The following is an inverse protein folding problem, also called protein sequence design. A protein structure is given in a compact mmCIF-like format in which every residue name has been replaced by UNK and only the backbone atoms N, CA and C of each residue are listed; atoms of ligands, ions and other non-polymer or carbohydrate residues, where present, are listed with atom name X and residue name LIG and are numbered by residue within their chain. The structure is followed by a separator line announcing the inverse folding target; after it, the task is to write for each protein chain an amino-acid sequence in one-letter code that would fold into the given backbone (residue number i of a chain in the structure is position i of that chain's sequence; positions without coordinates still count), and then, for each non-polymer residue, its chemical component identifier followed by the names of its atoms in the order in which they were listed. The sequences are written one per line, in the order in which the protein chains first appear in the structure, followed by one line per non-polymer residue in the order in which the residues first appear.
data_IF_355128520274
#
_entry.id   IF_355128520274
#
_cell.length_a   1.000
_cell.length_b   1.000
_cell.length_c   1.000
_cell.angle_alpha   90.00
_cell.angle_beta   90.00
_cell.angle_gamma   90.00
#
_symmetry.space_group_name_H-M   'P 1'
#
loop_
_entity.id
_entity.type
_entity.pdbx_description
1 polymer ?
#
# COMPACT_ATOMS: atom_id res chain seq x y z
N UNK A 1 56.30 0.27 59.22
CA UNK A 1 56.93 1.00 58.64
C UNK A 1 56.16 0.70 57.34
N UNK A 2 55.72 2.25 57.28
CA UNK A 2 54.50 2.97 56.25
C UNK A 2 55.67 3.17 54.79
N UNK A 3 54.88 2.93 53.93
CA UNK A 3 54.71 3.90 52.37
C UNK A 3 54.17 3.92 51.45
N UNK A 4 53.03 4.23 51.13
CA UNK A 4 52.93 5.30 50.27
C UNK A 4 52.33 4.56 48.75
N UNK A 5 50.57 5.37 49.18
CA UNK A 5 50.17 5.02 47.57
C UNK A 5 51.02 6.39 46.44
N UNK A 6 50.62 6.21 45.05
CA UNK A 6 49.86 7.39 44.42
C UNK A 6 48.84 6.95 43.21
N UNK A 7 48.10 7.94 43.13
CA UNK A 7 46.75 8.22 42.57
C UNK A 7 46.81 7.99 41.09
N UNK A 8 45.54 7.44 40.52
CA UNK A 8 45.27 7.62 38.92
C UNK A 8 44.47 8.25 38.76
N UNK A 9 44.23 9.41 38.09
CA UNK A 9 43.45 10.41 37.51
C UNK A 9 42.56 9.59 36.17
N UNK A 10 41.75 9.56 37.12
CA UNK A 10 40.29 8.86 35.80
C UNK A 10 40.01 10.13 34.87
N UNK A 11 40.29 9.98 33.46
CA UNK A 11 39.72 10.20 32.02
C UNK A 11 38.41 10.68 32.22
N UNK A 12 37.72 11.28 31.56
CA UNK A 12 36.33 11.34 31.32
C UNK A 12 36.36 10.51 30.05
N UNK A 13 35.17 9.67 30.43
CA UNK A 13 34.67 8.98 29.06
C UNK A 13 33.55 9.84 27.96
N UNK A 14 33.91 9.60 26.83
CA UNK A 14 33.37 10.22 26.00
C UNK A 14 32.03 9.74 26.04
N UNK A 15 31.22 10.53 25.44
CA UNK A 15 29.42 9.49 25.26
C UNK A 15 29.16 9.27 24.39
N UNK A 16 28.59 8.05 23.98
CA UNK A 16 28.13 7.13 22.92
C UNK A 16 27.27 7.86 21.79
N UNK A 17 27.40 7.81 20.72
CA UNK A 17 26.45 8.47 20.04
C UNK A 17 25.37 7.49 19.65
N UNK A 18 24.29 7.15 20.55
CA UNK A 18 23.12 6.18 20.95
C UNK A 18 22.39 7.24 20.95
N UNK A 19 22.36 8.60 21.22
CA UNK A 19 21.38 9.05 21.65
C UNK A 19 21.09 10.48 20.42
N UNK A 20 21.68 10.44 19.33
CA UNK A 20 21.24 11.35 18.48
C UNK A 20 20.56 10.87 17.40
N UNK A 21 20.08 9.41 17.21
CA UNK A 21 19.15 8.89 16.74
C UNK A 21 17.44 8.78 16.65
N UNK A 22 17.44 8.83 18.18
CA UNK A 22 16.45 9.16 18.95
C UNK A 22 15.71 10.42 18.74
N UNK A 23 16.55 11.60 18.93
CA UNK A 23 16.20 12.97 19.07
C UNK A 23 15.81 13.24 17.13
N UNK A 24 16.32 12.54 16.18
CA UNK A 24 15.49 13.13 15.05
C UNK A 24 14.40 12.62 14.37
N UNK A 25 13.56 11.19 15.14
CA UNK A 25 12.49 10.73 15.23
C UNK A 25 11.58 11.79 15.86
N UNK A 26 11.74 12.18 17.43
CA UNK A 26 11.13 12.59 18.20
C UNK A 26 10.62 14.44 17.22
N UNK A 27 12.26 15.21 16.60
CA UNK A 27 11.45 16.08 15.34
C UNK A 27 10.79 16.16 14.24
N UNK A 28 10.83 15.02 13.45
CA UNK A 28 10.10 14.33 12.48
C UNK A 28 8.55 14.77 12.85
N UNK A 29 8.05 13.97 14.15
CA UNK A 29 6.84 13.31 14.64
C UNK A 29 6.37 15.27 14.99
N UNK A 30 7.26 15.68 15.58
CA UNK A 30 6.97 17.77 16.26
C UNK A 30 6.99 18.42 15.02
N UNK A 31 7.66 18.38 14.20
CA UNK A 31 7.73 18.80 12.97
C UNK A 31 6.16 18.72 12.70
N UNK A 32 5.28 17.32 12.23
CA UNK A 32 4.31 17.28 11.67
C UNK A 32 2.91 18.03 12.91
N UNK A 33 3.31 17.68 14.09
CA UNK A 33 2.59 18.39 14.61
C UNK A 33 2.82 19.47 14.96
N UNK A 34 3.55 21.00 15.06
CA UNK A 34 3.26 22.08 14.43
C UNK A 34 2.98 22.60 13.15
N UNK A 35 3.16 21.62 11.91
CA UNK A 35 2.56 21.91 10.47
C UNK A 35 0.55 21.74 10.75
N UNK A 36 0.68 20.92 11.61
CA UNK A 36 -1.20 20.37 11.80
C UNK A 36 -1.65 21.47 12.88
N UNK A 37 -0.81 22.39 14.32
CA UNK A 37 -1.27 23.12 15.08
C UNK A 37 -1.47 24.72 14.25
N UNK A 38 -0.46 24.71 13.79
CA UNK A 38 -0.41 26.48 12.53
C UNK A 38 -1.79 26.26 11.24
N UNK A 39 -2.61 25.42 11.32
CA UNK A 39 -3.32 25.61 10.04
C UNK A 39 -5.12 26.27 10.88
N UNK A 40 -4.84 27.71 10.83
CA UNK A 40 -6.24 28.15 11.07
C UNK A 40 -7.63 27.71 10.25
N UNK A 41 -8.55 27.16 10.95
CA UNK A 41 -9.61 26.49 10.96
C UNK A 41 -10.34 27.52 10.05
N UNK A 42 -10.15 28.79 9.76
CA UNK A 42 -11.25 29.61 8.83
C UNK A 42 -9.98 30.08 7.77
N UNK A 43 -9.36 29.47 7.57
CA UNK A 43 -8.86 30.04 5.86
C UNK A 43 -9.27 29.23 4.51
N UNK A 44 -10.01 31.00 4.04
CA UNK A 44 -11.57 30.55 3.44
C UNK A 44 -11.51 29.96 2.29
N UNK A 45 -12.61 28.88 2.34
CA UNK A 45 -12.74 27.99 1.36
C UNK A 45 -12.85 28.57 -0.05
N UNK A 46 -12.30 29.95 -0.63
CA UNK A 46 -12.96 30.40 -1.67
C UNK A 46 -11.64 30.86 -2.61
N UNK A 47 -10.47 30.59 -2.18
CA UNK A 47 -9.20 30.66 -3.09
C UNK A 47 -9.57 29.51 -4.39
N UNK A 48 -9.73 29.92 -5.47
CA UNK A 48 -9.55 28.58 -6.34
C UNK A 48 -8.31 28.07 -6.52
N UNK A 49 -8.52 26.78 -6.17
CA UNK A 49 -7.57 25.35 -6.34
C UNK A 49 -7.39 25.29 -7.92
N UNK A 50 -6.33 25.15 -8.23
CA UNK A 50 -5.96 24.61 -9.67
C UNK A 50 -6.50 23.50 -10.22
N UNK A 51 -6.80 23.77 -11.46
CA UNK A 51 -7.97 22.44 -11.86
C UNK A 51 -6.90 21.47 -12.25
N UNK A 52 -7.58 20.05 -12.37
CA UNK A 52 -6.99 18.67 -12.17
C UNK A 52 -6.06 18.64 -13.35
N UNK A 53 -5.03 17.95 -12.77
CA UNK A 53 -3.73 17.57 -13.44
C UNK A 53 -3.77 17.57 -15.13
N UNK A 54 -3.23 17.37 -15.87
CA UNK A 54 -2.98 17.50 -17.16
C UNK A 54 -2.37 16.43 -17.82
N UNK A 55 -2.68 15.46 -18.44
CA UNK A 55 -1.69 14.42 -19.06
C UNK A 55 -1.03 14.90 -20.28
N UNK A 56 0.32 14.67 -20.09
CA UNK A 56 1.43 14.88 -20.86
C UNK A 56 2.49 13.29 -21.43
N UNK A 57 1.98 13.30 -23.09
CA UNK A 57 2.22 11.80 -23.50
C UNK A 57 3.49 12.32 -24.28
N UNK A 58 4.24 10.93 -24.12
CA UNK A 58 5.17 10.96 -25.22
C UNK A 58 4.76 10.45 -26.72
N UNK A 59 5.22 10.58 -27.36
CA UNK A 59 4.34 10.30 -28.53
C UNK A 59 4.37 8.99 -29.07
N UNK A 60 4.19 8.02 -27.99
CA UNK A 60 3.77 6.79 -28.80
C UNK A 60 2.72 5.82 -29.00
N UNK A 61 1.80 5.64 -30.12
CA UNK A 61 0.48 4.57 -29.98
C UNK A 61 0.55 3.16 -29.15
N UNK A 62 -0.40 3.34 -28.03
CA UNK A 62 -0.27 2.03 -27.98
C UNK A 62 -0.13 0.74 -28.71
N UNK A 63 0.78 -0.29 -28.43
CA UNK A 63 1.24 -1.17 -29.15
C UNK A 63 -0.18 -2.43 -29.06
N UNK A 64 -0.64 -3.23 -29.66
CA UNK A 64 -1.71 -4.02 -29.68
C UNK A 64 -0.81 -4.89 -28.70
N UNK A 65 -1.35 -5.58 -27.34
CA UNK A 65 -0.40 -6.69 -26.60
C UNK A 65 -1.02 -7.71 -26.59
N UNK A 66 -0.78 -8.70 -25.63
CA UNK A 66 -1.17 -9.32 -25.48
C UNK A 66 -2.49 -9.45 -24.74
N UNK A 67 -3.67 -10.55 -24.83
CA UNK A 67 -5.16 -10.35 -24.21
C UNK A 67 -4.74 -10.85 -22.52
N UNK A 68 -5.34 -9.67 -21.94
CA UNK A 68 -5.20 -9.67 -20.35
C UNK A 68 -5.26 -11.36 -20.22
N UNK A 69 -4.30 -12.19 -19.22
CA UNK A 69 -4.27 -13.49 -18.33
C UNK A 69 -5.54 -12.90 -17.55
N UNK A 70 -6.10 -14.54 -16.93
CA UNK A 70 -7.21 -14.10 -16.59
C UNK A 70 -7.82 -13.47 -14.76
N UNK A 71 -7.99 -12.00 -14.87
CA UNK A 71 -8.34 -11.98 -13.88
C UNK A 71 -9.05 -12.51 -12.88
N UNK A 72 -8.91 -12.72 -11.44
CA UNK A 72 -9.53 -13.68 -10.46
C UNK A 72 -11.21 -12.69 -10.27
N UNK A 73 -11.63 -13.93 -11.12
CA UNK A 73 -13.59 -13.94 -10.71
C UNK A 73 -13.71 -13.91 -9.22
N UNK A 74 -14.12 -12.46 -9.06
CA UNK A 74 -14.56 -12.56 -7.52
C UNK A 74 -14.68 -11.32 -6.56
N UNK A 75 -15.13 -10.72 -5.96
CA UNK A 75 -14.69 -9.61 -4.97
C UNK A 75 -13.47 -10.04 -4.48
N UNK A 76 -12.77 -8.58 -4.32
CA UNK A 76 -11.44 -8.31 -4.27
C UNK A 76 -11.30 -8.03 -2.61
N UNK A 77 -11.15 -9.55 -2.35
CA UNK A 77 -11.22 -9.96 -0.68
C UNK A 77 -9.28 -9.42 -0.28
N UNK A 78 -8.46 -9.08 -0.84
CA UNK A 78 -7.13 -8.75 -0.59
C UNK A 78 -6.65 -8.14 -0.70
N UNK A 79 -5.43 -7.13 -0.30
CA UNK A 79 -4.59 -6.41 -0.68
C UNK A 79 -4.78 -6.31 -2.18
N UNK A 80 -4.84 -5.37 -2.77
CA UNK A 80 -4.52 -5.32 -4.51
C UNK A 80 -5.26 -6.10 -5.35
N UNK A 81 -6.09 -6.73 -4.94
CA UNK A 81 -7.33 -7.55 -5.42
C UNK A 81 -6.95 -9.17 -5.61
N UNK A 82 -5.83 -9.52 -5.43
CA UNK A 82 -5.58 -10.78 -5.85
C UNK A 82 -4.08 -10.76 -4.67
N UNK A 83 -3.39 -12.20 -4.72
CA UNK A 83 -2.26 -12.64 -4.42
C UNK A 83 -0.85 -11.96 -4.48
N UNK A 84 -1.07 -12.15 -6.35
CA UNK A 84 -0.23 -11.50 -7.30
C UNK A 84 0.30 -9.77 -6.68
N UNK A 85 -0.81 -9.14 -6.29
CA UNK A 85 -0.79 -7.76 -5.70
C UNK A 85 -1.07 -6.94 -7.71
N UNK A 86 -1.45 -7.60 -8.61
CA UNK A 86 -1.77 -7.21 -9.82
C UNK A 86 -2.31 -5.51 -9.89
N UNK A 87 -3.75 -5.25 -8.86
CA UNK A 87 -4.01 -4.15 -8.90
C UNK A 87 -5.43 -3.79 -9.87
N UNK A 88 -5.49 -5.29 -10.79
CA UNK A 88 -6.34 -5.26 -11.78
C UNK A 88 -7.79 -6.19 -11.15
N UNK A 89 -8.73 -5.40 -11.76
CA UNK A 89 -9.91 -5.89 -11.44
C UNK A 89 -11.11 -6.26 -12.51
N UNK A 90 -11.58 -7.43 -12.28
CA UNK A 90 -12.63 -7.72 -13.75
C UNK A 90 -13.50 -7.17 -13.66
N UNK A 91 -13.92 -6.12 -12.90
CA UNK A 91 -15.26 -5.47 -13.11
C UNK A 91 -14.68 -3.73 -13.66
N UNK A 92 -15.87 -3.82 -14.76
CA UNK A 92 -15.89 -2.12 -15.06
C UNK A 92 -16.08 -0.86 -13.74
N UNK A 93 -15.09 0.15 -13.61
CA UNK A 93 -15.53 1.08 -12.78
C UNK A 93 -16.51 2.27 -12.94
N UNK A 94 -16.92 3.07 -12.58
CA UNK A 94 -17.87 3.97 -12.66
C UNK A 94 -17.21 4.98 -13.76
N UNK A 95 -18.46 5.32 -14.93
CA UNK A 95 -17.99 6.54 -16.50
C UNK A 95 -17.74 7.90 -15.68
N UNK A 96 -18.50 8.20 -14.80
CA UNK A 96 -18.31 8.97 -13.89
C UNK A 96 -19.05 9.11 -12.57
N UNK A 97 -18.05 10.26 -11.80
CA UNK A 97 -17.55 9.96 -10.14
C UNK A 97 -19.18 10.90 -9.46
N UNK A 98 -20.39 9.82 -8.90
CA UNK A 98 -20.93 9.91 -7.66
C UNK A 98 -20.88 9.87 -6.25
N UNK A 99 -21.22 10.42 -5.54
CA UNK A 99 -20.62 10.29 -3.98
C UNK A 99 -22.46 9.28 -3.61
N UNK A 100 -22.02 7.78 -3.77
CA UNK A 100 -23.48 6.78 -3.25
C UNK A 100 -23.85 7.22 -1.74
N UNK A 101 -22.81 6.73 -1.11
CA UNK A 101 -22.50 6.96 0.17
C UNK A 101 -21.28 6.96 0.72
N UNK A 102 -20.86 7.64 1.77
CA UNK A 102 -19.45 8.08 3.09
C UNK A 102 -20.04 7.25 4.45
N UNK A 103 -18.68 6.50 5.29
CA UNK A 103 -19.09 6.13 6.32
C UNK A 103 -17.42 6.95 6.94
N UNK A 104 -18.12 7.49 8.17
CA UNK A 104 -17.22 8.18 9.11
C UNK A 104 -16.63 7.53 9.91
N UNK A 105 -15.44 7.34 10.07
CA UNK A 105 -14.54 6.83 11.35
C UNK A 105 -13.81 7.17 12.65
N UNK A 106 -13.21 6.94 12.90
CA UNK A 106 -12.46 7.56 14.32
C UNK A 106 -11.02 8.05 13.91
N UNK A 107 -10.46 7.81 12.96
CA UNK A 107 -9.13 8.09 12.37
C UNK A 107 -9.27 7.92 11.07
N UNK A 108 -8.27 8.75 10.36
CA UNK A 108 -7.83 8.48 8.77
C UNK A 108 -7.55 6.84 8.44
N UNK A 109 -8.11 6.88 7.06
CA UNK A 109 -8.30 5.73 6.28
C UNK A 109 -7.17 5.41 5.77
N UNK A 110 -6.17 4.76 5.82
CA UNK A 110 -4.82 4.66 4.74
C UNK A 110 -4.58 3.46 4.24
N UNK A 111 -5.41 2.18 5.08
CA UNK A 111 -5.38 0.97 4.45
C UNK A 111 -6.28 1.09 3.42
N UNK A 112 -6.60 0.22 2.04
CA UNK A 112 -7.10 -0.85 1.35
C UNK A 112 -8.33 -0.92 1.75
N UNK A 113 -9.45 -0.68 1.30
CA UNK A 113 -10.52 -1.10 1.97
C UNK A 113 -11.04 -2.88 1.17
N UNK A 114 -11.77 -3.99 1.58
CA UNK A 114 -12.05 -5.21 0.84
C UNK A 114 -12.81 -5.27 0.69
N UNK A 115 -13.81 -6.22 -0.15
CA UNK A 115 -15.03 -6.54 -0.53
C UNK A 115 -15.07 -8.27 -0.41
N UNK A 116 -16.10 -8.63 1.10
CA UNK A 116 -16.36 -10.09 1.24
C UNK A 116 -17.20 -10.60 -0.25
N UNK A 117 -17.33 -11.87 0.49
CA UNK A 117 -18.44 -12.79 -0.67
C UNK A 117 -19.37 -12.52 -0.65
N UNK A 118 -20.40 -11.91 0.45
CA UNK A 118 -21.45 -11.50 -0.19
C UNK A 118 -21.88 -9.73 -0.02
N UNK A 119 -20.76 -9.15 -0.48
CA UNK A 119 -20.51 -7.92 -0.91
C UNK A 119 -20.78 -6.66 0.42
N UNK A 120 -20.05 -7.39 1.22
CA UNK A 120 -19.51 -6.51 2.63
C UNK A 120 -18.77 -5.77 2.51
N UNK A 121 -18.60 -4.84 2.94
CA UNK A 121 -16.82 -3.79 2.73
C UNK A 121 -16.65 -3.78 4.30
N UNK A 122 -15.01 -4.18 4.46
CA UNK A 122 -14.29 -4.41 5.46
C UNK A 122 -13.26 -3.10 5.16
N UNK A 123 -13.25 -2.13 6.25
CA UNK A 123 -12.32 -0.95 6.23
C UNK A 123 -11.46 -1.10 7.78
N UNK A 124 -10.12 -0.79 7.46
CA UNK A 124 -9.63 -0.59 9.02
C UNK A 124 -9.05 1.17 9.54
N UNK A 125 -9.05 1.83 10.22
CA UNK A 125 -8.80 3.19 10.38
C UNK A 125 -7.69 3.32 11.22
N UNK A 126 -7.01 4.97 11.50
CA UNK A 126 -5.75 4.88 12.53
C UNK A 126 -6.22 4.66 13.95
N UNK A 127 -7.60 5.11 14.22
CA UNK A 127 -8.59 5.17 15.31
C UNK A 127 -8.71 3.82 16.32
N UNK A 128 -7.77 2.89 15.27
CA UNK A 128 -7.77 1.38 15.71
C UNK A 128 -8.95 0.64 15.60
N UNK A 129 -9.65 0.97 14.66
CA UNK A 129 -11.22 0.04 14.65
C UNK A 129 -10.95 -1.02 13.59
N UNK A 130 -11.35 -2.09 12.91
CA UNK A 130 -12.00 -2.53 12.13
C UNK A 130 -13.51 -2.53 12.15
N UNK A 131 -14.04 -2.40 10.73
CA UNK A 131 -15.44 -1.83 10.64
C UNK A 131 -15.82 -2.76 9.35
N UNK A 132 -16.47 -3.85 9.71
CA UNK A 132 -17.80 -4.48 8.96
C UNK A 132 -19.06 -3.58 8.47
N UNK A 133 -19.31 -3.36 7.00
CA UNK A 133 -20.47 -2.52 6.47
C UNK A 133 -21.22 -3.31 5.14
N UNK A 134 -22.65 -2.88 5.27
CA UNK A 134 -23.19 -3.29 4.21
C UNK A 134 -22.50 -2.61 3.26
N UNK A 135 -22.91 -3.39 1.40
CA UNK A 135 -22.94 -2.62 0.80
C UNK A 135 -23.18 -1.52 0.35
N UNK A 136 -24.12 -1.06 0.93
CA UNK A 136 -24.92 0.28 1.07
C UNK A 136 -24.44 1.38 2.04
N UNK A 137 -23.21 0.56 3.03
CA UNK A 137 -22.94 1.68 4.07
C UNK A 137 -22.87 1.75 5.55
N UNK A 138 -24.17 0.63 5.52
CA UNK A 138 -24.24 0.27 7.25
C UNK A 138 -23.47 -0.23 8.23
N UNK A 139 -23.11 0.29 9.06
CA UNK A 139 -22.62 -0.58 9.99
C UNK A 139 -22.80 -2.11 10.53
N UNK A 140 -22.04 -3.22 10.27
CA UNK A 140 -22.53 -4.23 10.60
C UNK A 140 -21.97 -4.76 12.14
N UNK A 141 -20.38 -4.29 12.29
CA UNK A 141 -19.81 -4.30 13.29
C UNK A 141 -18.83 -3.58 13.32
N UNK A 142 -18.53 -3.13 14.53
CA UNK A 142 -17.02 -2.38 14.75
C UNK A 142 -16.24 -3.48 15.91
N UNK A 143 -14.79 -3.39 15.84
CA UNK A 143 -13.76 -4.49 16.41
C UNK A 143 -12.79 -3.42 16.97
N UNK A 144 -12.84 -2.85 18.02
CA UNK A 144 -11.55 -1.78 18.55
C UNK A 144 -10.01 -2.84 18.55
N UNK A 145 -9.30 -2.68 18.10
CA UNK A 145 -7.80 -3.64 18.08
C UNK A 145 -6.82 -2.83 19.32
N UNK A 146 -6.86 -2.00 19.73
CA UNK A 146 -6.03 -1.38 20.59
C UNK A 146 -4.84 -0.58 20.39
N UNK A 147 -4.20 -0.50 18.69
CA UNK A 147 -3.68 0.76 18.25
C UNK A 147 -4.14 0.90 16.58
N UNK A 148 -3.21 2.01 16.14
CA UNK A 148 -3.37 1.92 15.02
C UNK A 148 -3.62 0.98 13.60
N UNK A 149 -4.40 1.33 12.90
CA UNK A 149 -4.43 -0.22 11.75
C UNK A 149 -4.08 0.68 10.19
N UNK A 150 -2.74 0.15 10.26
CA UNK A 150 -2.11 0.34 8.50
C UNK A 150 -2.43 -0.67 7.46
N UNK A 151 -2.99 -2.06 8.28
CA UNK A 151 -2.92 -3.12 7.50
C UNK A 151 -4.37 -2.90 6.73
N UNK A 152 -3.99 -3.31 5.47
CA UNK A 152 -5.15 -3.57 4.52
C UNK A 152 -6.03 -5.06 4.94
N UNK A 153 -7.36 -5.36 5.29
CA UNK A 153 -7.65 -6.02 5.92
C UNK A 153 -7.64 -7.77 4.80
N UNK A 154 -7.62 -8.93 4.91
CA UNK A 154 -7.85 -10.10 4.18
C UNK A 154 -9.13 -10.59 4.62
N UNK A 155 -9.90 -11.28 3.68
CA UNK A 155 -11.14 -11.89 3.71
C UNK A 155 -11.28 -12.98 3.41
N UNK A 156 -10.90 -14.59 3.75
CA UNK A 156 -11.08 -15.82 3.14
C UNK A 156 -12.42 -16.42 2.11
N UNK A 157 -12.78 -17.71 2.06
CA UNK A 157 -13.35 -18.10 0.82
C UNK A 157 -14.65 -18.29 1.64
N UNK A 158 -14.56 -18.47 3.54
CA UNK A 158 -15.70 -18.66 4.57
C UNK A 158 -16.30 -17.37 5.16
N UNK A 159 -15.35 -16.16 4.15
CA UNK A 159 -15.43 -14.42 4.89
C UNK A 159 -15.41 -14.58 6.39
N UNK A 160 -14.09 -15.02 6.66
CA UNK A 160 -13.29 -14.60 7.72
C UNK A 160 -12.48 -13.88 7.66
N UNK A 161 -12.39 -12.81 8.21
CA UNK A 161 -11.42 -11.16 8.09
C UNK A 161 -9.94 -11.75 9.37
N UNK A 162 -9.28 -11.61 8.68
CA UNK A 162 -8.11 -11.10 9.24
C UNK A 162 -7.16 -9.59 8.84
N UNK A 163 -6.74 -9.17 9.70
CA UNK A 163 -5.77 -8.37 9.96
C UNK A 163 -5.04 -7.89 10.84
N UNK A 164 -3.59 -7.47 10.87
CA UNK A 164 -2.49 -6.84 11.21
C UNK A 164 -2.85 -5.76 12.14
N UNK A 165 -2.02 -5.22 13.08
CA UNK A 165 -2.23 -4.31 14.18
C UNK A 165 -0.80 -3.39 14.70
N UNK A 166 -0.80 -2.28 14.95
CA UNK A 166 0.52 -1.62 15.66
C UNK A 166 0.19 -2.03 17.19
N UNK A 167 -1.04 -2.61 17.49
CA UNK A 167 -0.86 -3.25 19.20
C UNK A 167 0.32 -4.44 18.68
N UNK A 168 0.96 -4.71 17.73
CA UNK A 168 1.66 -6.27 17.70
C UNK A 168 0.72 -7.37 17.93
N UNK A 169 0.00 -7.33 16.91
CA UNK A 169 -0.59 -8.42 16.75
C UNK A 169 -1.36 -8.73 15.39
N UNK A 170 -1.52 -10.13 15.09
CA UNK A 170 -2.66 -10.40 14.01
C UNK A 170 -3.89 -11.24 14.54
N UNK A 171 -4.80 -10.55 13.71
CA UNK A 171 -6.35 -11.39 14.49
C UNK A 171 -7.13 -11.34 13.37
N UNK A 172 -7.96 -12.53 13.76
CA UNK A 172 -8.87 -13.45 12.93
C UNK A 172 -10.19 -13.56 13.78
N UNK A 173 -11.05 -12.67 12.87
CA UNK A 173 -12.47 -12.99 12.91
C UNK A 173 -13.69 -13.52 12.06
N UNK A 174 -14.47 -13.80 12.68
CA UNK A 174 -15.70 -14.58 12.01
C UNK A 174 -16.31 -13.39 10.71
N UNK A 175 -17.34 -13.89 10.02
CA UNK A 175 -18.18 -12.59 9.53
C UNK A 175 -19.01 -12.04 10.32
N UNK A 176 -19.09 -12.38 11.40
CA UNK A 176 -20.32 -11.97 12.24
C UNK A 176 -19.22 -10.99 13.43
N UNK A 177 -18.01 -11.21 12.86
CA UNK A 177 -16.50 -10.01 13.31
C UNK A 177 -17.06 -10.93 15.36
N UNK A 178 -17.22 -12.02 15.33
CA UNK A 178 -16.19 -12.76 16.48
C UNK A 178 -14.74 -13.25 16.65
N UNK A 179 -14.60 -12.92 17.44
CA UNK A 179 -12.80 -13.32 17.50
C UNK A 179 -12.33 -14.83 17.42
N UNK A 180 -11.71 -15.14 16.64
CA UNK A 180 -11.18 -16.34 15.96
C UNK A 180 -10.38 -16.90 16.94
N UNK A 181 -9.04 -15.94 16.52
CA UNK A 181 -7.71 -16.06 17.16
C UNK A 181 -7.25 -14.61 17.32
N UNK A 182 -6.36 -14.70 18.33
CA UNK A 182 -4.81 -13.22 18.06
C UNK A 182 -4.19 -13.85 18.54
N UNK A 183 -2.92 -13.62 17.18
CA UNK A 183 -1.35 -14.12 17.81
C UNK A 183 -0.48 -12.96 17.76
N UNK A 184 0.16 -12.53 18.56
CA UNK A 184 0.99 -11.38 19.00
C UNK A 184 2.44 -11.73 18.22
N UNK A 185 3.00 -10.48 17.84
CA UNK A 185 4.49 -10.26 16.99
C UNK A 185 4.97 -9.14 17.93
N UNK A 186 6.39 -9.36 17.54
CA UNK A 186 7.05 -9.44 18.28
C UNK A 186 7.54 -7.58 17.69
N UNK A 187 7.07 -7.23 16.44
CA UNK A 187 6.95 -5.98 16.00
C UNK A 187 5.64 -5.61 15.51
N UNK A 188 5.15 -4.10 15.15
CA UNK A 188 4.01 -3.90 14.53
C UNK A 188 4.04 -4.82 13.34
N UNK A 189 2.65 -5.10 13.43
CA UNK A 189 1.84 -6.04 12.12
C UNK A 189 0.50 -4.84 11.03
N UNK A 190 1.83 -3.86 10.88
CA UNK A 190 0.78 -2.56 9.86
C UNK A 190 0.79 -2.78 8.39
N UNK A 191 1.28 -4.23 7.83
CA UNK A 191 1.35 -4.60 6.61
C UNK A 191 0.14 -5.45 6.28
N UNK A 192 -0.27 -5.43 4.86
CA UNK A 192 -1.72 -6.56 4.62
C UNK A 192 -1.11 -7.72 4.74
N UNK A 193 -2.26 -8.41 4.57
CA UNK A 193 -1.87 -9.65 4.71
C UNK A 193 -2.18 -10.80 3.20
N UNK A 194 -1.32 -11.61 2.63
CA UNK A 194 -1.46 -12.39 1.05
C UNK A 194 -2.13 -13.77 1.57
N UNK A 195 -3.45 -13.90 0.43
CA UNK A 195 -3.62 -15.63 0.87
C UNK A 195 -2.90 -16.59 -0.26
N UNK A 196 -1.72 -17.22 0.34
CA UNK A 196 -1.33 -17.86 -0.62
C UNK A 196 -2.30 -19.49 -1.74
N UNK A 197 -2.11 -19.76 -2.29
CA UNK A 197 -2.17 -20.98 -3.64
C UNK A 197 -2.77 -22.20 -2.37
N UNK A 198 -1.86 -22.49 -1.30
CA UNK A 198 -2.00 -23.11 -0.11
C UNK A 198 -2.96 -23.43 0.57
N UNK A 199 -3.57 -22.16 1.05
CA UNK A 199 -4.57 -21.70 1.84
C UNK A 199 -3.99 -21.05 2.69
N UNK A 200 -2.83 -20.81 3.24
CA UNK A 200 -1.74 -19.90 4.30
C UNK A 200 -1.87 -18.43 3.82
N UNK A 201 -1.58 -17.86 5.25
CA UNK A 201 -1.76 -16.46 5.34
C UNK A 201 0.05 -16.17 5.45
N UNK A 202 0.13 -14.85 4.58
CA UNK A 202 1.56 -14.55 4.44
C UNK A 202 1.35 -12.92 4.58
N UNK A 203 2.33 -12.73 6.36
CA UNK A 203 2.10 -11.15 6.63
C UNK A 203 3.50 -10.94 7.13
N UNK A 204 3.91 -10.13 7.09
CA UNK A 204 4.92 -9.16 7.66
C UNK A 204 4.70 -8.30 9.18
N UNK A 205 5.74 -8.64 10.05
CA UNK A 205 5.70 -7.92 11.33
C UNK A 205 6.72 -7.60 11.78
N UNK A 206 7.17 -6.16 12.20
CA UNK A 206 8.60 -5.67 12.24
C UNK A 206 9.41 -6.36 11.08
N UNK A 207 10.79 -7.02 11.56
CA UNK A 207 11.44 -7.65 11.00
C UNK A 207 11.41 -9.14 10.19
N UNK A 208 10.14 -9.86 10.57
CA UNK A 208 9.74 -11.06 10.57
C UNK A 208 8.50 -11.24 9.66
N UNK A 209 8.73 -11.97 8.51
CA UNK A 209 8.05 -12.98 7.81
C UNK A 209 7.05 -13.94 8.06
N UNK A 210 6.09 -14.55 8.27
CA UNK A 210 5.30 -14.83 9.27
C UNK A 210 4.83 -15.92 7.77
N UNK A 211 3.97 -17.31 7.84
CA UNK A 211 3.48 -17.88 7.23
C UNK A 211 2.36 -18.49 8.44
N UNK A 212 0.98 -18.65 8.21
CA UNK A 212 0.52 -18.38 9.73
C UNK A 212 -1.23 -19.07 8.87
N UNK A 213 -1.53 -20.42 9.55
CA UNK A 213 -2.32 -21.67 8.97
C UNK A 213 -3.40 -20.98 8.92
N UNK A 214 -4.72 -20.98 8.69
CA UNK A 214 -6.15 -20.24 8.88
C UNK A 214 -6.76 -20.48 10.56
N UNK A 215 -6.00 -21.20 11.07
CA UNK A 215 -6.48 -21.37 12.92
C UNK A 215 -5.38 -21.03 13.66
N UNK A 216 -4.28 -19.87 13.02
CA UNK A 216 -3.40 -18.76 14.00
C UNK A 216 -2.28 -19.54 14.41
N UNK A 217 -2.05 -21.00 13.39
CA UNK A 217 -0.59 -21.60 13.47
C UNK A 217 0.27 -21.53 12.94
N UNK A 218 1.33 -20.34 13.27
CA UNK A 218 2.72 -20.42 12.75
C UNK A 218 3.39 -22.10 12.15
N UNK A 219 3.55 -21.37 10.92
CA UNK A 219 3.93 -22.52 10.15
C UNK A 219 5.53 -22.48 10.01
N UNK A 220 5.85 -21.36 9.73
CA UNK A 220 7.07 -20.95 9.36
C UNK A 220 7.59 -19.31 9.83
N UNK A 221 8.18 -18.90 10.11
CA UNK A 221 9.26 -17.51 10.01
C UNK A 221 10.43 -17.52 9.61
N UNK A 222 10.69 -16.49 9.04
CA UNK A 222 11.62 -15.65 8.43
C UNK A 222 11.64 -14.47 8.49
N UNK A 223 13.28 -14.26 9.06
CA UNK A 223 14.10 -13.21 9.62
C UNK A 223 14.39 -11.87 8.30
N UNK A 224 14.03 -11.25 8.38
CA UNK A 224 15.00 -10.27 7.06
C UNK A 224 15.81 -9.22 8.16
N UNK A 225 16.67 -8.48 7.27
CA UNK A 225 18.02 -7.48 7.65
C UNK A 225 17.44 -6.47 8.46
N UNK A 226 16.47 -6.08 7.79
CA UNK A 226 15.58 -4.53 8.41
C UNK A 226 13.97 -4.68 8.40
N UNK A 227 13.33 -3.87 8.77
CA UNK A 227 11.74 -3.57 8.64
C UNK A 227 11.07 -3.87 7.41
N UNK A 228 10.34 -4.97 7.50
CA UNK A 228 9.23 -5.36 6.69
C UNK A 228 7.85 -4.37 6.45
N UNK A 229 7.91 -3.42 5.80
CA UNK A 229 7.14 -2.47 5.67
C UNK A 229 5.89 -2.57 4.43
N UNK A 230 6.17 -3.78 3.51
CA UNK A 230 5.33 -4.13 2.35
C UNK A 230 4.24 -5.16 2.79
N UNK A 231 3.19 -5.22 2.22
CA UNK A 231 2.33 -6.32 2.18
C UNK A 231 2.95 -7.59 0.82
N UNK A 232 3.52 -8.76 1.45
CA UNK A 232 3.55 -9.94 0.95
C UNK A 232 3.10 -10.18 -0.51
N UNK A 233 3.76 -10.35 -1.44
CA UNK A 233 3.43 -11.00 -2.79
C UNK A 233 3.70 -12.19 -3.10
N UNK A 234 2.46 -13.43 -3.31
CA UNK A 234 2.85 -14.74 -3.32
C UNK A 234 2.42 -15.23 -4.74
N UNK A 235 3.65 -15.98 -5.08
CA UNK A 235 3.35 -16.14 -7.07
C UNK A 235 2.54 -17.74 -6.92
N UNK A 236 2.40 -18.01 -8.10
CA UNK A 236 1.73 -19.46 -8.05
C UNK A 236 2.14 -20.78 -7.78
N UNK A 237 3.68 -20.62 -7.73
CA UNK A 237 4.01 -21.66 -6.75
C UNK A 237 4.21 -21.65 -5.36
N UNK A 238 3.77 -20.66 -4.75
CA UNK A 238 3.93 -20.24 -3.29
C UNK A 238 5.00 -19.60 -2.90
N UNK A 239 6.26 -19.18 -3.32
CA UNK A 239 7.04 -18.03 -3.59
C UNK A 239 6.69 -16.72 -3.27
N UNK A 240 6.78 -16.41 -1.83
CA UNK A 240 6.42 -14.88 -1.05
C UNK A 240 7.95 -13.77 -1.42
N UNK A 241 7.43 -12.82 -1.89
CA UNK A 241 8.11 -11.46 -2.10
C UNK A 241 7.68 -10.65 -1.46
N UNK A 242 8.95 -9.39 -0.76
CA UNK A 242 8.78 -9.04 0.62
C UNK A 242 9.52 -7.56 0.15
N UNK A 243 9.43 -6.64 0.30
CA UNK A 243 10.33 -5.50 0.39
C UNK A 243 10.77 -4.92 2.15
N UNK A 244 11.96 -4.47 2.10
CA UNK A 244 12.42 -4.30 3.93
C UNK A 244 13.27 -3.12 3.30
N UNK A 245 13.57 -2.17 4.56
CA UNK A 245 14.45 -1.15 4.82
C UNK A 245 15.30 -1.47 5.34
N UNK A 246 16.49 -3.06 4.70
CA UNK A 246 17.49 -2.66 4.78
C UNK A 246 18.01 -3.12 3.07
N UNK A 247 17.23 -2.51 2.20
CA UNK A 247 17.56 -2.14 0.74
C UNK A 247 17.26 -3.26 -0.11
N UNK A 248 16.63 -4.20 0.31
CA UNK A 248 16.57 -6.01 -0.26
C UNK A 248 14.91 -5.91 -0.15
N UNK A 249 14.82 -6.71 -1.77
CA UNK A 249 13.66 -7.65 -1.93
C UNK A 249 14.16 -8.54 -1.54
N UNK A 250 12.87 -9.23 -0.91
CA UNK A 250 13.44 -10.77 -0.85
C UNK A 250 12.50 -12.09 -1.68
N UNK A 251 13.16 -13.02 -1.80
CA UNK A 251 12.32 -14.29 -2.36
C UNK A 251 12.52 -15.38 -1.46
N UNK A 252 11.16 -15.08 -0.59
CA UNK A 252 11.32 -16.67 0.59
C UNK A 252 10.38 -17.81 -0.23
N UNK A 253 11.12 -19.20 -0.08
CA UNK A 253 10.31 -20.26 -0.54
C UNK A 253 8.94 -21.04 0.19
N UNK A 254 7.81 -21.76 -0.35
CA UNK A 254 7.15 -21.86 0.71
C UNK A 254 7.21 -22.55 1.65
N UNK A 255 8.31 -23.10 2.15
CA UNK A 255 9.22 -23.33 3.28
C UNK A 255 9.76 -22.76 4.56
N UNK A 256 9.36 -21.30 4.04
CA UNK A 256 10.34 -19.81 4.94
C UNK A 256 11.85 -19.85 4.64
N UNK A 257 12.53 -20.64 3.44
CA UNK A 257 13.97 -20.43 3.28
C UNK A 257 13.93 -19.51 1.71
N UNK A 258 15.40 -18.98 2.07
CA UNK A 258 15.44 -17.75 1.58
C UNK A 258 16.03 -17.97 0.18
N UNK A 259 15.40 -17.23 -1.28
CA UNK A 259 15.76 -18.51 -2.04
C UNK A 259 16.41 -17.42 -3.02
N UNK A 260 16.56 -15.96 -2.95
CA UNK A 260 17.32 -15.14 -3.35
C UNK A 260 16.87 -13.64 -2.54
N UNK A 261 17.65 -12.41 -2.83
CA UNK A 261 17.62 -11.36 -2.22
C UNK A 261 18.00 -10.32 -3.42
N UNK A 262 17.52 -9.36 -3.60
CA UNK A 262 18.34 -7.98 -4.71
C UNK A 262 17.98 -6.97 -3.97
N UNK A 263 19.38 -6.38 -3.92
CA UNK A 263 19.97 -5.55 -3.07
C UNK A 263 19.69 -3.93 -4.44
N UNK A 264 18.70 -3.15 -3.72
CA UNK A 264 18.24 -1.53 -4.56
C UNK A 264 19.30 -0.71 -3.45
N UNK A 265 19.25 0.84 -3.55
CA UNK A 265 19.92 1.65 -2.89
C UNK A 265 19.17 2.76 -1.78
N UNK A 266 18.29 2.08 -1.67
CA UNK A 266 17.31 2.71 -0.96
C UNK A 266 16.44 2.10 -0.49
N UNK A 267 15.29 2.28 0.75
CA UNK A 267 14.83 1.34 1.47
C UNK A 267 13.34 0.94 0.36
N UNK A 268 12.82 -0.25 0.13
CA UNK A 268 11.77 -0.94 -0.51
C UNK A 268 10.35 -0.80 0.23
N UNK A 269 10.15 0.20 0.37
CA UNK A 269 8.21 0.38 1.02
C UNK A 269 7.18 0.31 -0.14
N UNK A 270 7.81 -0.38 -1.03
CA UNK A 270 6.45 -0.38 -2.36
C UNK A 270 6.14 -1.84 -2.04
N UNK A 271 4.96 -2.38 -1.97
CA UNK A 271 4.78 -3.66 -2.21
C UNK A 271 5.10 -3.91 -3.77
N UNK A 272 5.61 -5.41 -3.64
CA UNK A 272 5.39 -6.08 -5.01
C UNK A 272 4.82 -6.27 -5.64
N UNK A 273 4.52 -6.80 -7.18
CA UNK A 273 3.44 -6.85 -7.71
C UNK A 273 4.17 -7.77 -8.76
N UNK A 274 3.78 -9.43 -9.13
CA UNK A 274 3.83 -10.16 -9.90
C UNK A 274 3.21 -10.29 -11.10
N UNK A 275 3.40 -10.20 -12.54
CA UNK A 275 2.90 -10.20 -13.58
C UNK A 275 2.24 -11.46 -13.77
N UNK A 276 2.04 -11.67 -14.85
CA UNK A 276 1.60 -12.88 -15.46
C UNK A 276 2.71 -13.73 -16.11
N UNK A 277 3.84 -13.10 -16.22
CA UNK A 277 5.15 -13.90 -16.71
C UNK A 277 6.14 -14.59 -15.55
N UNK A 278 5.85 -13.89 -14.29
CA UNK A 278 6.52 -14.42 -12.61
C UNK A 278 7.90 -13.11 -13.20
N UNK A 279 7.25 -11.72 -13.68
CA UNK A 279 8.16 -10.82 -13.32
C UNK A 279 7.31 -10.25 -12.17
N UNK A 280 8.75 -9.75 -11.22
CA UNK A 280 8.22 -8.85 -10.09
C UNK A 280 8.96 -7.86 -10.25
N UNK A 281 7.91 -6.78 -9.94
CA UNK A 281 7.45 -5.01 -10.48
C UNK A 281 7.72 -4.30 -8.72
N UNK A 282 8.30 -3.61 -8.77
CA UNK A 282 8.52 -2.33 -6.95
C UNK A 282 9.43 -1.43 -7.30
N UNK A 283 8.60 -0.39 -6.38
CA UNK A 283 9.18 0.71 -6.35
C UNK A 283 10.76 0.83 -4.84
N UNK A 284 11.37 1.49 -4.86
CA UNK A 284 12.28 2.18 -4.11
C UNK A 284 12.34 3.49 -3.90
N UNK A 285 12.65 3.70 -2.92
CA UNK A 285 13.15 4.92 -2.17
C UNK A 285 14.30 6.04 -2.80
N UNK A 286 15.30 4.89 -3.52
CA UNK A 286 16.34 5.26 -4.65
C UNK A 286 15.68 5.87 -6.06
N UNK A 287 14.46 5.88 -6.03
CA UNK A 287 13.33 6.96 -7.14
C UNK A 287 13.64 5.71 -8.24
N UNK A 288 13.66 4.54 -8.03
CA UNK A 288 13.68 3.61 -9.27
C UNK A 288 12.55 2.75 -9.10
N UNK A 289 11.93 2.54 -10.04
CA UNK A 289 10.99 1.17 -10.38
C UNK A 289 12.06 -0.25 -11.15
N UNK A 290 11.88 -1.18 -10.50
CA UNK A 290 12.61 -2.86 -10.77
C UNK A 290 11.94 -3.41 -11.33
N UNK A 291 11.82 -3.95 -12.65
CA UNK A 291 11.71 -5.68 -12.97
C UNK A 291 12.35 -6.39 -12.72
N UNK A 292 12.26 -7.39 -11.88
CA UNK A 292 13.24 -8.37 -11.39
C UNK A 292 12.53 -9.58 -11.77
N UNK A 293 13.28 -10.57 -12.70
CA UNK A 293 13.07 -11.82 -13.44
C UNK A 293 12.83 -12.95 -11.86
N UNK A 294 11.91 -14.07 -11.62
CA UNK A 294 11.67 -14.76 -11.32
C UNK A 294 13.32 -16.02 -10.34
N UNK A 295 14.07 -15.87 -11.34
CA UNK A 295 15.38 -15.92 -10.61
C UNK A 295 16.22 -15.00 -9.93
N UNK A 296 15.49 -13.64 -9.89
CA UNK A 296 15.86 -12.82 -9.09
C UNK A 296 17.29 -11.88 -9.95
N UNK A 297 17.46 -12.41 -11.18
CA UNK A 297 17.95 -11.32 -12.15
C UNK A 297 17.60 -10.16 -12.39
N UNK A 298 18.11 -8.84 -12.69
CA UNK A 298 17.17 -7.39 -12.88
C UNK A 298 17.02 -7.63 -14.73
N UNK A 299 15.94 -6.90 -15.22
CA UNK A 299 15.14 -7.09 -16.45
C UNK A 299 15.94 -5.54 -16.64
N UNK A 300 15.34 -4.60 -15.99
CA UNK A 300 15.19 -3.34 -16.48
C UNK A 300 15.03 -2.49 -14.89
N UNK A 301 15.50 -1.44 -15.09
CA UNK A 301 14.89 -0.33 -13.32
C UNK A 301 14.92 0.82 -14.23
N UNK A 302 14.16 1.63 -14.18
CA UNK A 302 14.12 2.70 -14.83
C UNK A 302 13.89 4.21 -13.40
N UNK A 303 14.46 5.03 -13.75
CA UNK A 303 14.31 5.81 -12.81
C UNK A 303 13.62 7.09 -12.56
N UNK A 304 13.21 7.50 -12.01
CA UNK A 304 11.96 8.74 -11.57
C UNK A 304 12.44 9.45 -11.09
N UNK A 305 11.84 11.14 -11.02
CA UNK A 305 12.17 12.01 -10.45
C UNK A 305 11.40 12.30 -8.72
N UNK A 306 11.27 11.18 -8.17
CA UNK A 306 10.59 11.26 -6.65
C UNK A 306 10.60 9.40 -6.21
N UNK A 307 10.38 9.24 -5.34
CA UNK A 307 10.19 8.00 -4.54
C UNK A 307 9.51 7.30 -5.02
N UNK A 308 9.35 6.29 -5.20
CA UNK A 308 8.57 4.90 -5.47
C UNK A 308 7.96 4.12 -4.48
N UNK A 309 6.81 4.50 -3.44
CA UNK A 309 6.44 3.86 -2.46
C UNK A 309 5.03 3.11 -2.58
N UNK A 310 4.09 3.70 -3.89
CA UNK A 310 2.90 3.55 -3.88
C UNK A 310 3.45 1.67 -4.80
N UNK A 311 2.19 0.96 -4.37
CA UNK A 311 2.13 -0.46 -4.91
C UNK A 311 2.11 0.21 -6.48
N UNK A 312 2.56 -0.83 -7.06
CA UNK A 312 2.21 -0.81 -9.24
C UNK A 312 1.43 -1.63 -9.67
N UNK A 313 0.68 -0.57 -10.43
CA UNK A 313 -1.13 -1.51 -10.86
C UNK A 313 -0.30 -2.29 -12.31
N UNK A 314 -1.05 -3.17 -12.71
CA UNK A 314 -0.35 -4.19 -13.69
C UNK A 314 -1.62 -4.00 -15.13
N UNK A 315 -1.18 -3.07 -15.82
CA UNK A 315 -2.36 -2.93 -17.05
C UNK A 315 -2.56 -3.62 -18.04
N UNK A 316 -3.44 -3.77 -19.38
CA UNK A 316 -3.67 -4.23 -20.36
C UNK A 316 -2.09 -4.01 -21.31
N UNK A 317 -1.76 -4.85 -22.27
CA UNK A 317 -0.95 -4.56 -23.51
C UNK A 317 0.50 -4.64 -22.93
N UNK A 318 0.67 -4.49 -21.53
CA UNK A 318 1.90 -4.25 -20.74
C UNK A 318 2.26 -3.04 -20.18
N UNK A 319 1.14 -2.58 -19.93
CA UNK A 319 1.38 -1.41 -19.02
C UNK A 319 1.28 -1.89 -17.60
N UNK A 320 2.26 -0.62 -16.80
CA UNK A 320 2.84 -0.34 -15.82
C UNK A 320 2.36 0.49 -14.86
N UNK A 321 1.78 0.75 -13.99
CA UNK A 321 1.29 2.18 -13.35
C UNK A 321 1.85 2.57 -11.99
N UNK A 322 2.43 3.56 -12.07
CA UNK A 322 3.34 3.78 -11.12
C UNK A 322 3.06 5.51 -10.51
N UNK A 323 2.90 5.27 -9.46
CA UNK A 323 2.62 6.58 -8.38
C UNK A 323 4.17 7.05 -7.93
N UNK A 324 4.33 8.24 -8.27
CA UNK A 324 5.65 9.11 -7.54
C UNK A 324 5.23 9.96 -6.43
N UNK A 325 6.05 10.12 -5.34
CA UNK A 325 6.30 10.78 -4.25
C UNK A 325 7.36 11.67 -4.72
N UNK A 326 7.04 13.19 -4.25
CA UNK A 326 8.03 13.97 -4.25
C UNK A 326 7.77 15.56 -4.87
N UNK A 327 8.76 16.59 -5.48
CA UNK A 327 8.35 17.71 -5.95
C UNK A 327 7.58 17.48 -7.43
N UNK A 328 7.76 16.26 -7.46
CA UNK A 328 6.77 16.52 -9.17
C UNK A 328 6.00 15.54 -9.02
N UNK A 329 5.20 15.35 -7.91
CA UNK A 329 3.89 14.28 -8.24
C UNK A 329 3.23 13.78 -9.80
N UNK A 330 2.92 12.65 -9.60
CA UNK A 330 2.47 12.42 -11.08
C UNK A 330 2.07 10.48 -10.90
N UNK A 331 1.24 10.34 -11.50
CA UNK A 331 1.05 8.79 -11.99
C UNK A 331 1.72 8.74 -13.39
N UNK A 332 2.75 7.30 -13.21
CA UNK A 332 3.82 7.54 -14.98
C UNK A 332 2.91 6.12 -15.17
N UNK A 333 3.19 5.55 -16.26
CA UNK A 333 2.91 4.19 -17.35
C UNK A 333 4.28 3.67 -18.08
N UNK A 334 4.67 2.95 -17.92
CA UNK A 334 5.90 2.03 -17.97
C UNK A 334 5.61 1.22 -18.53
N UNK A 335 6.67 0.50 -19.93
CA UNK A 335 6.22 -0.21 -20.80
C UNK A 335 6.97 -1.83 -19.97
N UNK A 336 6.05 -2.53 -19.60
CA UNK A 336 6.65 -4.21 -18.68
C UNK A 336 7.96 -4.34 -19.83
N UNK A 337 7.95 -4.25 -20.38
CA UNK A 337 9.32 -4.99 -21.44
C UNK A 337 10.59 -4.46 -21.18
N UNK A 338 10.44 -2.93 -21.52
CA UNK A 338 11.82 -2.23 -21.06
C UNK A 338 12.17 -1.03 -19.86
N UNK A 339 11.02 -1.32 -19.57
CA UNK A 339 10.36 -0.11 -18.36
C UNK A 339 10.58 1.63 -18.71
N UNK A 340 10.25 1.60 -20.14
CA UNK A 340 10.07 2.91 -21.16
C UNK A 340 8.70 3.69 -20.64
N UNK A 341 9.08 5.08 -20.38
CA UNK A 341 7.89 5.61 -20.75
C UNK A 341 7.15 5.89 -20.96
N UNK A 342 5.41 5.72 -21.19
CA UNK A 342 4.38 5.61 -22.07
C UNK A 342 4.51 7.24 -22.46
N UNK A 343 3.38 7.49 -21.23
CA UNK A 343 3.32 8.65 -20.22
C UNK A 343 2.72 9.00 -19.41
N UNK A 344 2.61 10.56 -18.57
CA UNK A 344 2.68 10.12 -17.17
C UNK A 344 1.16 11.64 -17.45
N UNK A 345 0.42 11.61 -15.76
CA UNK A 345 -0.35 12.28 -15.59
C UNK A 345 0.18 13.21 -14.50
N UNK A 346 0.11 14.54 -14.48
CA UNK A 346 1.08 15.38 -13.41
C UNK A 346 -0.16 15.56 -12.24
N UNK A 347 -0.23 15.39 -10.91
CA UNK A 347 -1.09 15.68 -10.44
C UNK A 347 -0.72 17.19 -9.45
N UNK A 348 -1.09 17.93 -9.68
CA UNK A 348 -1.30 19.35 -9.42
C UNK A 348 -1.23 19.39 -7.39
N UNK A 349 0.05 20.06 -6.86
CA UNK A 349 -0.19 20.30 -5.06
C UNK A 349 0.25 21.57 -5.37
N UNK A 350 -0.46 22.41 -4.76
CA UNK A 350 0.14 23.71 -4.36
C UNK A 350 0.70 23.55 -2.76
N UNK A 351 1.83 23.91 -3.12
CA UNK A 351 2.61 24.58 -1.80
C UNK A 351 3.85 23.60 -0.77
N UNK A 352 3.51 22.14 -1.00
CA UNK A 352 4.68 21.31 -0.24
C UNK A 352 5.66 20.57 -0.87
N UNK A 353 6.54 20.14 -0.37
CA UNK A 353 8.02 19.35 -0.16
C UNK A 353 7.54 17.98 -0.70
N UNK A 354 6.77 17.31 -0.01
CA UNK A 354 6.47 15.90 0.40
C UNK A 354 5.22 15.28 -0.02
N UNK A 355 5.32 15.39 -1.90
CA UNK A 355 3.51 14.85 -1.49
C UNK A 355 3.65 13.97 -2.78
N UNK A 356 2.68 13.59 -2.78
CA UNK A 356 2.63 12.39 -3.95
C UNK A 356 1.49 11.51 -4.45
N UNK A 357 1.42 10.81 -4.91
CA UNK A 357 0.72 9.70 -5.35
C UNK A 357 1.07 8.35 -4.51
N UNK A 358 0.88 8.17 -3.51
CA UNK A 358 0.83 6.88 -2.80
C UNK A 358 -0.17 5.96 -2.47
N UNK A 359 -1.27 6.28 -3.12
CA UNK A 359 -2.02 5.13 -3.30
C UNK A 359 -2.03 4.15 -4.67
N UNK A 360 -1.93 3.12 -4.74
CA UNK A 360 -1.23 2.16 -5.41
C UNK A 360 -2.73 2.17 -6.80
N UNK A 361 -2.74 2.51 -8.33
CA UNK A 361 -3.12 2.54 -9.28
C UNK A 361 -4.08 1.07 -9.08
N UNK A 362 -5.08 1.23 -9.97
CA UNK A 362 -6.47 0.18 -9.93
C UNK A 362 -6.34 0.14 -11.69
N UNK A 363 -6.57 -0.62 -11.90
CA UNK A 363 -7.33 -0.79 -13.29
C UNK A 363 -8.76 -1.84 -13.54
N UNK A 364 -9.37 -1.18 -14.04
CA UNK A 364 -10.48 -1.24 -14.42
C UNK A 364 -10.76 -3.01 -15.45
N UNK A 365 -11.65 -3.45 -15.48
CA UNK A 365 -11.61 -4.31 -16.51
C UNK A 365 -11.71 -3.47 -18.37
N UNK A 366 -11.93 -2.64 -18.93
CA UNK A 366 -11.54 -1.41 -19.51
C UNK A 366 -10.46 -0.96 -20.05
N UNK A 367 -9.45 -0.78 -19.02
CA UNK A 367 -7.75 -0.59 -18.65
C UNK A 367 -8.30 0.66 -18.51
N UNK A 368 -9.01 1.07 -17.48
CA UNK A 368 -8.84 2.81 -17.44
C UNK A 368 -8.46 2.42 -15.72
N UNK A 369 -7.66 3.14 -15.16
CA UNK A 369 -6.72 3.98 -14.05
C UNK A 369 -7.56 4.82 -12.97
N UNK A 370 -7.74 4.03 -11.71
CA UNK A 370 -8.04 4.83 -10.30
C UNK A 370 -6.85 5.20 -9.22
N UNK A 371 -6.91 6.27 -8.78
CA UNK A 371 -6.00 6.45 -8.10
C UNK A 371 -6.52 7.64 -7.36
N UNK A 372 -5.57 7.28 -5.84
CA UNK A 372 -5.97 8.61 -5.07
C UNK A 372 -4.47 9.09 -5.07
N UNK A 373 -4.87 11.06 -4.34
CA UNK A 373 -3.38 11.89 -4.76
C UNK A 373 -3.99 12.87 -3.34
N UNK A 374 -2.20 13.14 -3.44
CA UNK A 374 -2.14 14.12 -2.02
C UNK A 374 -2.66 15.38 -2.15
N UNK A 375 -3.59 15.70 -3.20
CA UNK A 375 -4.43 17.03 -3.64
C UNK A 375 -6.00 16.92 -3.22
N UNK A 376 -6.52 16.06 -2.15
CA UNK A 376 -8.01 15.73 -1.61
C UNK A 376 -8.51 14.85 -3.07
N UNK A 377 -7.84 14.53 -3.87
CA UNK A 377 -8.63 14.30 -4.90
C UNK A 377 -8.37 12.01 -5.37
N UNK A 378 -9.82 11.57 -5.87
CA UNK A 378 -9.64 10.53 -6.44
C UNK A 378 -9.83 10.53 -8.16
N UNK A 379 -9.13 10.13 -8.80
CA UNK A 379 -8.80 10.32 -9.88
C UNK A 379 -9.07 9.02 -10.65
N UNK A 380 -10.14 9.47 -12.13
CA UNK A 380 -10.19 7.95 -12.71
C UNK A 380 -9.52 8.89 -14.75
N UNK A 381 -8.41 7.70 -15.01
CA UNK A 381 -7.66 8.32 -16.22
C UNK A 381 -8.20 7.18 -17.29
N UNK A 382 -8.46 7.50 -18.72
CA UNK A 382 -8.42 6.36 -20.35
C UNK A 382 -6.81 5.19 -19.94
N UNK A 383 -6.76 4.40 -20.53
CA UNK A 383 -5.76 3.57 -20.83
C UNK A 383 -4.31 5.02 -21.28
N UNK A 384 -4.72 5.68 -22.26
CA UNK A 384 -3.91 6.24 -22.76
C UNK A 384 -3.81 7.68 -21.61
N UNK A 385 -4.02 8.02 -20.54
CA UNK A 385 -3.54 8.65 -19.45
C UNK A 385 -4.58 9.94 -19.82
N UNK A 386 -5.50 9.88 -20.26
CA UNK A 386 -6.44 10.97 -20.20
C UNK A 386 -7.59 11.31 -19.34
N UNK A 387 -7.79 12.18 -18.81
CA UNK A 387 -8.57 12.58 -17.51
C UNK A 387 -10.26 12.35 -17.55
N UNK A 388 -10.47 10.82 -17.07
CA UNK A 388 -12.28 11.07 -17.02
C UNK A 388 -12.76 11.66 -16.51
N UNK A 389 -12.76 11.79 -15.10
CA UNK A 389 -12.77 12.59 -14.04
C UNK A 389 -12.40 12.76 -12.79
N UNK A 390 -12.09 13.59 -11.89
CA UNK A 390 -11.79 13.37 -10.25
C UNK A 390 -12.82 14.00 -9.79
N UNK A 391 -12.81 13.14 -8.74
CA UNK A 391 -13.81 13.10 -6.95
C UNK A 391 -12.90 13.80 -6.10
N UNK A 392 -13.33 14.97 -5.62
CA UNK A 392 -12.67 15.58 -4.44
C UNK A 392 -13.25 14.78 -3.39
N UNK A 393 -12.26 14.50 -2.27
CA UNK A 393 -12.73 14.58 -0.77
C UNK A 393 -12.14 15.45 0.15
N UNK A 394 -12.17 15.32 1.52
CA UNK A 394 -11.66 16.48 2.95
C UNK A 394 -10.11 16.66 3.12
N UNK A 395 -9.95 15.53 2.86
CA UNK A 395 -8.37 15.30 2.45
C UNK A 395 -7.63 14.30 1.72
N UNK A 396 -6.29 14.51 2.05
CA UNK A 396 -5.19 13.23 1.13
C UNK A 396 -5.76 11.54 1.59
N UNK A 397 -5.84 11.07 -0.23
CA UNK A 397 -6.17 10.08 -0.42
C UNK A 397 -4.61 9.34 -0.45
N UNK A 398 -4.51 8.15 0.55
CA UNK A 398 -3.56 7.48 0.85
C UNK A 398 -3.77 6.19 0.39
N UNK A 399 -5.13 5.56 0.62
CA UNK A 399 -5.59 4.29 0.26
C UNK A 399 -5.93 3.91 -1.18
N UNK A 400 -5.67 2.43 -0.86
CA UNK A 400 -5.43 2.47 -2.86
C UNK A 400 -7.18 2.13 -3.37
N UNK A 401 -7.52 2.47 -4.37
CA UNK A 401 -9.20 2.15 -4.41
C UNK A 401 -9.50 0.91 -4.60
N UNK A 402 -10.49 0.17 -4.50
CA UNK A 402 -11.00 -1.12 -4.64
C UNK A 402 -12.48 -0.77 -5.82
N UNK A 403 -12.60 -1.74 -6.81
CA UNK A 403 -13.55 -1.52 -7.35
C UNK A 403 -14.67 -3.17 -6.62
N UNK A 404 -15.89 -2.85 -6.58
CA UNK A 404 -16.82 -4.02 -5.92
C UNK A 404 -17.58 -4.69 -7.66
N UNK A 405 -17.87 -5.68 -7.83
CA UNK A 405 -18.40 -6.34 -8.42
C UNK A 405 -19.66 -5.98 -9.14
N UNK A 406 -20.13 -5.10 -8.61
CA UNK A 406 -21.19 -4.00 -8.89
C UNK A 406 -21.14 -2.74 -9.71
N UNK A 407 -19.64 -2.71 -9.50
CA UNK A 407 -18.82 -1.23 -10.49
C UNK A 407 -18.79 -0.12 -9.32
N UNK A 408 -19.49 -0.47 -8.10
CA UNK A 408 -19.15 0.52 -7.07
C UNK A 408 -17.19 0.68 -6.27
N UNK A 409 -16.57 2.13 -6.43
CA UNK A 409 -15.34 2.13 -6.23
C UNK A 409 -15.28 2.91 -4.76
N UNK A 410 -14.57 1.81 -3.79
CA UNK A 410 -14.57 2.26 -2.42
C UNK A 410 -12.91 2.39 -2.19
N UNK A 411 -12.97 3.34 -1.55
CA UNK A 411 -11.63 4.35 -1.35
C UNK A 411 -11.74 4.99 0.43
N UNK A 412 -10.92 5.12 1.13
CA UNK A 412 -10.37 5.61 2.20
C UNK A 412 -9.89 7.42 2.10
N UNK A 413 -9.96 7.84 3.04
CA UNK A 413 -9.12 9.47 2.84
C UNK A 413 -8.71 9.36 4.35
N UNK A 414 -7.92 10.14 4.22
CA UNK A 414 -7.51 10.92 5.42
C UNK A 414 -8.21 11.91 6.47
N UNK A 415 -9.53 12.52 5.86
CA UNK A 415 -10.30 12.96 6.38
C UNK A 415 -11.19 11.80 7.08
N UNK A 416 -10.76 11.23 7.72
CA UNK A 416 -11.41 9.63 8.41
C UNK A 416 -13.04 8.84 7.66
N UNK A 417 -12.77 9.32 6.22
CA UNK A 417 -14.26 8.84 5.55
C UNK A 417 -13.98 7.68 4.41
N UNK A 418 -14.35 6.67 4.59
CA UNK A 418 -14.39 5.41 3.71
C UNK A 418 -15.92 6.12 2.44
N UNK A 419 -14.95 6.30 1.19
CA UNK A 419 -16.02 6.62 0.39
C UNK A 419 -16.25 5.40 -0.83
N UNK A 420 -17.70 5.36 -1.24
CA UNK A 420 -18.43 4.79 -2.62
C UNK A 420 -18.57 5.55 -3.39
N UNK A 421 -18.10 5.11 -4.68
CA UNK A 421 -17.96 6.27 -5.74
C UNK A 421 -18.73 5.34 -6.54
N UNK A 422 -20.13 5.74 -7.65
CA UNK A 422 -20.42 4.90 -8.87
C UNK A 422 -21.14 6.10 -9.71
N UNK A 423 -21.26 5.54 -10.92
CA UNK A 423 -22.01 5.96 -11.93
C UNK A 423 -23.75 6.60 -11.56
N UNK A 424 -24.49 7.52 -11.81
CA UNK A 424 -25.46 7.92 -11.62
C UNK A 424 -26.90 6.96 -11.87
#
# INVERSE_FOLDING_TARGET
VASDEPSATSEPARPRRTVLLVAMWIGAAAAMLVLWLGRDPEASLDAPRAAPGVPVRADAAMPEGPELATVSEGPPRQFRGDRRHTGRSAYAGPRAAELAWSFATKGRITAQPVVGPSGEVYVADHGGSLHALTPFGRLRWERPLGGPIYSTPLVDDQGNVYVGTDARAISSFSPEGELRWRFPTEGDADTGLALGPNGRLHVAAGNDLFAIERDGNVRWKFRAGGKLFTTPAVGDDGTVYVGSQDDHLYAVSPEGELVWSYRTEGDNDSPPAIGDDGTIYFGSDDRRVYAIARDGSLKWATALEGMVRAPVGLGPAGAIYVGVFGPRPRVVCLDARDGAERWHFAVTIADTTEIGVASGPLVDRDGNVYFGAHDDYVYSLTPSGDLRWAFRTDADVDSSPVLAPDGTLYVGSDDSKLYAIRAP
#
